data_IF_536863216024
#
_entry.id   IF_536863216024
#
_cell.length_a   1.000
_cell.length_b   1.000
_cell.length_c   1.000
_cell.angle_alpha   90.00
_cell.angle_beta   90.00
_cell.angle_gamma   90.00
#
_symmetry.space_group_name_H-M   'P 1'
#
loop_
_entity.id
_entity.type
_entity.pdbx_description
1 polymer ?
#
# COMPACT_ATOMS: atom_id res chain seq x y z
N UNK A 1 -36.49 17.04 34.33
CA UNK A 1 -36.10 17.15 32.71
C UNK A 1 -34.85 16.14 33.37
N UNK A 2 -34.89 14.96 32.96
CA UNK A 2 -33.84 14.17 32.20
C UNK A 2 -32.92 14.54 31.46
N UNK A 3 -31.72 14.89 32.19
CA UNK A 3 -30.43 15.40 31.02
C UNK A 3 -29.88 14.21 30.34
N UNK A 4 -30.28 14.36 29.11
CA UNK A 4 -29.91 12.97 28.04
C UNK A 4 -28.09 12.89 28.17
N UNK A 5 -27.72 11.80 28.70
CA UNK A 5 -26.22 11.96 29.05
C UNK A 5 -25.90 11.74 27.40
N UNK A 6 -24.93 12.32 27.03
CA UNK A 6 -24.40 12.04 25.59
C UNK A 6 -23.86 11.19 25.28
N UNK A 7 -23.13 10.24 25.91
CA UNK A 7 -22.51 9.13 25.96
C UNK A 7 -23.59 7.65 26.05
N UNK A 8 -25.53 7.95 26.00
CA UNK A 8 -26.13 7.16 25.85
C UNK A 8 -26.56 7.08 23.91
N UNK A 9 -25.75 7.86 23.32
CA UNK A 9 -25.95 7.78 21.90
C UNK A 9 -24.30 7.08 21.79
N UNK A 10 -24.29 6.22 21.49
CA UNK A 10 -23.55 4.82 20.81
C UNK A 10 -22.90 5.50 19.90
N UNK A 11 -23.83 6.38 18.67
CA UNK A 11 -22.71 7.11 17.72
C UNK A 11 -21.46 8.07 18.33
N UNK A 12 -21.86 8.85 19.58
CA UNK A 12 -21.23 9.97 19.95
C UNK A 12 -19.58 8.95 20.36
N UNK A 13 -20.32 7.81 21.30
CA UNK A 13 -18.64 7.04 22.57
C UNK A 13 -18.39 6.90 21.15
N UNK A 14 -18.41 6.37 19.82
CA UNK A 14 -17.75 5.41 19.11
C UNK A 14 -16.99 6.82 18.40
N UNK A 15 -17.85 7.64 17.94
CA UNK A 15 -16.72 8.99 17.56
C UNK A 15 -15.79 9.56 18.24
N UNK A 16 -16.35 9.48 19.18
CA UNK A 16 -15.18 10.00 20.47
C UNK A 16 -13.80 8.74 20.66
N UNK A 17 -13.89 7.40 20.59
CA UNK A 17 -13.30 6.51 21.20
C UNK A 17 -11.93 6.12 19.66
N UNK A 18 -12.82 6.56 18.47
CA UNK A 18 -12.01 6.59 17.35
C UNK A 18 -11.13 7.30 17.73
N UNK A 19 -10.86 8.42 17.84
CA UNK A 19 -9.90 9.80 18.39
C UNK A 19 -8.95 9.28 19.66
N UNK A 20 -9.16 8.57 20.42
CA UNK A 20 -8.58 8.09 21.44
C UNK A 20 -8.04 6.16 21.17
N UNK A 21 -6.18 6.65 21.83
CA UNK A 21 -5.57 5.58 21.41
C UNK A 21 -5.92 4.76 23.08
N UNK A 22 -5.52 3.59 23.35
CA UNK A 22 -5.60 2.01 23.84
C UNK A 22 -5.34 2.99 25.73
N UNK A 23 -4.34 3.45 25.29
CA UNK A 23 -3.87 4.16 26.83
C UNK A 23 -5.14 5.25 27.46
N UNK A 24 -5.51 6.31 26.28
CA UNK A 24 -6.46 7.09 26.87
C UNK A 24 -7.89 6.49 27.06
N UNK A 25 -7.82 5.08 26.26
CA UNK A 25 -9.58 4.42 26.27
C UNK A 25 -9.39 4.00 28.11
N UNK A 26 -8.46 3.05 28.39
CA UNK A 26 -7.50 2.66 29.48
C UNK A 26 -8.03 3.88 30.52
N UNK A 27 -7.85 4.97 30.30
CA UNK A 27 -7.53 6.05 31.62
C UNK A 27 -9.25 6.71 32.00
N UNK A 28 -10.26 6.31 30.33
CA UNK A 28 -11.18 7.14 30.13
C UNK A 28 -12.55 5.97 31.10
N UNK A 29 -12.18 4.90 31.01
CA UNK A 29 -13.10 4.23 31.69
C UNK A 29 -12.90 4.21 33.15
N UNK A 30 -11.98 4.52 33.89
CA UNK A 30 -12.05 5.20 35.38
C UNK A 30 -12.92 6.17 35.75
N UNK A 31 -13.37 7.22 34.42
CA UNK A 31 -13.97 8.40 34.98
C UNK A 31 -15.32 8.49 35.41
N UNK A 32 -16.15 7.47 35.02
CA UNK A 32 -17.68 6.73 35.76
C UNK A 32 -17.71 5.46 34.96
N UNK A 33 -18.86 5.27 35.64
CA UNK A 33 -19.87 4.23 34.95
C UNK A 33 -20.35 3.98 33.55
N UNK A 34 -20.76 5.42 33.09
CA UNK A 34 -21.13 5.42 32.22
C UNK A 34 -20.30 5.32 30.74
N UNK A 35 -18.65 5.55 31.05
CA UNK A 35 -17.72 6.22 30.08
C UNK A 35 -17.10 4.70 30.23
N UNK A 36 -17.04 3.78 30.93
CA UNK A 36 -16.91 2.71 31.77
C UNK A 36 -17.24 1.66 30.43
N UNK A 37 -19.22 1.99 30.59
CA UNK A 37 -19.63 0.87 29.64
C UNK A 37 -19.99 1.34 27.84
N UNK A 38 -19.97 2.61 28.09
CA UNK A 38 -19.63 2.93 26.27
C UNK A 38 -18.20 2.45 25.69
N UNK A 39 -17.19 2.83 26.78
CA UNK A 39 -15.97 2.86 25.72
C UNK A 39 -15.40 1.31 25.92
N UNK A 40 -15.81 0.55 26.85
CA UNK A 40 -14.94 -1.14 27.17
C UNK A 40 -14.82 -1.85 25.91
N UNK A 41 -16.42 -1.74 25.02
CA UNK A 41 -16.30 -2.56 23.69
C UNK A 41 -14.97 -1.77 22.51
N UNK A 42 -14.73 -0.79 22.80
CA UNK A 42 -13.69 0.03 22.11
C UNK A 42 -12.26 -0.36 22.60
N UNK A 43 -11.91 -0.45 23.34
CA UNK A 43 -10.96 -1.09 24.71
C UNK A 43 -10.39 -2.70 24.10
N UNK A 44 -11.97 -3.09 24.04
CA UNK A 44 -11.45 -4.76 23.87
C UNK A 44 -11.61 -5.23 22.35
N UNK A 45 -12.19 -4.46 21.39
CA UNK A 45 -12.34 -4.53 19.77
C UNK A 45 -10.97 -4.53 18.93
N UNK A 46 -9.52 -4.56 19.03
CA UNK A 46 -8.94 -5.12 19.29
C UNK A 46 -7.85 -5.12 19.99
N UNK A 47 -7.12 -6.58 19.77
CA UNK A 47 -6.53 -7.25 20.46
C UNK A 47 -5.11 -7.62 19.59
N UNK A 48 -4.32 -7.38 20.26
CA UNK A 48 -2.96 -7.64 19.46
C UNK A 48 -2.04 -8.34 20.65
N UNK A 49 -1.95 -9.74 20.46
CA UNK A 49 -0.89 -10.58 21.17
C UNK A 49 0.43 -10.83 20.74
N UNK A 50 1.51 -10.11 21.37
CA UNK A 50 3.12 -10.16 21.26
C UNK A 50 3.76 -11.64 21.91
N UNK A 51 4.70 -11.81 20.97
CA UNK A 51 5.27 -12.64 21.90
C UNK A 51 6.21 -12.26 23.03
N UNK A 52 5.80 -13.37 23.88
CA UNK A 52 6.36 -13.16 25.39
C UNK A 52 7.63 -13.70 25.56
N UNK A 53 8.41 -12.57 24.68
CA UNK A 53 10.18 -12.59 24.71
C UNK A 53 10.89 -11.64 25.76
N UNK A 54 10.60 -11.93 27.12
CA UNK A 54 11.08 -11.48 28.28
C UNK A 54 10.01 -10.38 29.35
N UNK A 55 10.78 -9.26 29.97
CA UNK A 55 9.54 -8.28 30.87
C UNK A 55 8.69 -8.06 30.30
N UNK A 56 8.67 -7.85 28.68
CA UNK A 56 7.58 -7.63 28.19
C UNK A 56 6.64 -8.11 27.36
N UNK A 57 6.38 -9.68 28.67
CA UNK A 57 5.05 -10.46 28.69
C UNK A 57 3.97 -9.57 29.48
N UNK A 58 4.10 -8.86 30.07
CA UNK A 58 3.23 -7.68 30.62
C UNK A 58 2.12 -7.47 29.97
N UNK A 59 2.68 -7.19 28.97
CA UNK A 59 1.69 -6.60 27.79
C UNK A 59 0.43 -7.47 27.26
N UNK A 60 0.52 -8.85 27.12
CA UNK A 60 -0.27 -9.59 26.84
C UNK A 60 -1.64 -9.52 27.46
N UNK A 61 -2.80 -9.59 26.95
CA UNK A 61 -4.16 -9.56 27.77
C UNK A 61 -4.14 -10.50 28.29
N UNK A 62 -4.41 -10.97 29.84
CA UNK A 62 -4.95 -12.10 30.51
C UNK A 62 -5.70 -13.26 29.85
N UNK A 63 -5.57 -14.49 29.47
CA UNK A 63 -6.68 -15.23 28.82
C UNK A 63 -7.32 -15.40 29.43
N UNK A 64 -8.10 -15.57 30.64
CA UNK A 64 -9.18 -14.99 31.10
C UNK A 64 -9.99 -13.82 30.71
N UNK A 65 -9.24 -13.20 31.46
CA UNK A 65 -9.75 -11.62 31.19
C UNK A 65 -10.07 -11.47 29.47
N UNK A 66 -9.49 -11.96 28.54
CA UNK A 66 -9.53 -11.93 27.15
C UNK A 66 -10.91 -12.90 26.63
N UNK A 67 -11.06 -13.91 27.35
CA UNK A 67 -12.57 -14.99 27.37
C UNK A 67 -13.89 -14.00 28.02
N UNK A 68 -13.35 -13.41 29.08
CA UNK A 68 -14.51 -12.35 29.57
C UNK A 68 -15.22 -11.71 29.08
N UNK A 69 -14.31 -11.07 27.95
CA UNK A 69 -14.44 -9.94 26.95
C UNK A 69 -14.23 -10.44 25.43
N UNK A 70 -14.52 -11.53 24.87
CA UNK A 70 -14.59 -11.89 24.04
C UNK A 70 -15.54 -11.37 22.59
N UNK A 71 -16.74 -11.24 23.29
CA UNK A 71 -17.89 -11.19 22.67
C UNK A 71 -17.44 -9.49 22.12
N UNK A 72 -16.25 -8.66 22.56
CA UNK A 72 -16.06 -6.97 22.07
C UNK A 72 -15.01 -7.44 20.96
N UNK A 73 -14.58 -8.63 20.91
CA UNK A 73 -13.11 -8.94 19.85
C UNK A 73 -13.60 -8.68 18.36
N UNK A 74 -13.04 -8.07 17.85
CA UNK A 74 -13.39 -7.57 16.04
C UNK A 74 -12.11 -7.93 15.74
N UNK A 75 -11.11 -7.34 15.60
CA UNK A 75 -9.66 -7.47 14.89
C UNK A 75 -8.97 -8.27 16.13
N UNK A 76 -8.63 -9.37 15.58
CA UNK A 76 -6.97 -10.52 16.62
C UNK A 76 -6.36 -10.41 15.45
N UNK A 77 -4.93 -10.02 16.42
CA UNK A 77 -3.61 -10.02 16.12
C UNK A 77 -2.62 -10.88 16.64
N UNK A 78 -2.33 -12.00 16.22
CA UNK A 78 -1.37 -12.66 16.99
C UNK A 78 -0.17 -12.98 16.51
N UNK A 79 0.89 -12.76 16.96
CA UNK A 79 2.40 -12.88 17.14
C UNK A 79 3.50 -13.72 17.62
N UNK A 80 2.31 -14.25 18.40
CA UNK A 80 3.16 -15.66 19.13
C UNK A 80 2.91 -16.66 19.62
N UNK A 81 4.05 -17.75 19.66
CA UNK A 81 3.87 -19.23 19.76
C UNK A 81 2.55 -19.75 21.02
N UNK A 82 2.58 -19.25 21.48
CA UNK A 82 1.59 -19.64 22.66
C UNK A 82 -0.43 -19.52 22.54
N UNK A 83 -0.31 -20.03 21.27
CA UNK A 83 -1.82 -20.14 20.14
C UNK A 83 -2.76 -20.84 21.30
N UNK A 84 -2.09 -21.77 21.94
CA UNK A 84 -3.10 -22.68 22.80
C UNK A 84 -4.38 -21.63 23.87
N UNK A 85 -3.70 -20.50 24.30
CA UNK A 85 -4.09 -20.27 25.56
C UNK A 85 -5.42 -18.99 24.96
N UNK A 86 -5.11 -18.69 23.85
CA UNK A 86 -5.77 -18.05 23.04
C UNK A 86 -7.16 -18.53 22.10
N UNK A 87 -7.11 -19.72 21.79
CA UNK A 87 -8.05 -20.92 21.04
C UNK A 87 -9.26 -20.87 21.98
N UNK A 88 -10.19 -19.56 21.41
CA UNK A 88 -11.75 -19.70 22.02
C UNK A 88 -12.53 -19.03 20.94
N UNK A 89 -13.72 -19.29 21.23
CA UNK A 89 -14.79 -18.26 20.54
C UNK A 89 -15.05 -17.02 20.66
N UNK A 90 -14.73 -16.05 19.64
CA UNK A 90 -14.85 -14.67 19.68
C UNK A 90 -15.77 -14.78 18.68
N UNK A 91 -17.38 -14.26 18.96
CA UNK A 91 -18.57 -14.55 17.83
C UNK A 91 -18.77 -12.95 17.05
N UNK A 92 -17.80 -11.87 17.31
CA UNK A 92 -17.93 -10.89 16.39
C UNK A 92 -16.46 -10.88 16.13
N UNK A 93 -15.70 -11.77 15.52
CA UNK A 93 -14.22 -11.87 15.66
C UNK A 93 -14.68 -11.80 13.64
N UNK A 94 -14.35 -10.27 13.23
CA UNK A 94 -13.91 -10.16 11.35
C UNK A 94 -13.00 -10.03 11.02
N UNK A 95 -11.52 -9.28 11.31
CA UNK A 95 -10.39 -9.83 11.10
C UNK A 95 -9.20 -10.80 12.13
N UNK A 96 -8.83 -11.98 11.47
CA UNK A 96 -7.80 -12.53 12.11
C UNK A 96 -6.27 -12.09 11.39
N UNK A 97 -5.06 -11.92 12.06
CA UNK A 97 -4.09 -11.74 11.14
C UNK A 97 -3.11 -12.75 12.09
N UNK A 98 -2.48 -13.53 11.71
CA UNK A 98 -1.10 -14.24 12.09
C UNK A 98 -0.09 -13.92 11.16
N UNK A 99 1.01 -13.32 12.40
CA UNK A 99 1.89 -12.78 12.04
C UNK A 99 3.39 -14.10 12.28
N UNK A 100 2.85 -14.96 12.83
CA UNK A 100 3.75 -16.16 12.98
C UNK A 100 3.17 -17.39 13.02
N UNK A 101 3.53 -18.12 11.36
CA UNK A 101 2.50 -18.93 10.63
C UNK A 101 2.61 -20.38 11.65
N UNK A 102 3.55 -20.56 12.41
CA UNK A 102 3.98 -21.84 13.30
C UNK A 102 2.84 -22.34 14.30
N UNK A 103 1.95 -21.39 14.49
CA UNK A 103 0.98 -21.71 15.61
C UNK A 103 -0.31 -21.94 15.37
N UNK A 104 -0.60 -21.34 13.77
CA UNK A 104 -1.93 -21.39 12.81
C UNK A 104 -2.60 -22.11 13.46
N UNK A 105 -4.09 -22.18 14.49
CA UNK A 105 -4.73 -23.39 15.08
C UNK A 105 -5.99 -23.37 14.01
N UNK A 106 -6.14 -24.58 13.17
CA UNK A 106 -7.39 -24.84 12.91
C UNK A 106 -8.55 -24.88 13.94
N UNK A 107 -8.61 -25.14 15.08
CA UNK A 107 -9.69 -24.55 15.97
C UNK A 107 -10.05 -23.42 16.22
N UNK A 108 -9.08 -22.27 16.58
CA UNK A 108 -9.63 -20.99 16.54
C UNK A 108 -9.91 -20.71 15.36
N UNK A 109 -9.82 -21.00 13.66
CA UNK A 109 -11.04 -20.89 12.43
C UNK A 109 -12.44 -21.50 12.99
N UNK A 110 -11.81 -22.28 13.28
CA UNK A 110 -13.62 -23.75 12.96
C UNK A 110 -14.42 -22.45 14.44
N UNK A 111 -13.54 -22.18 15.38
CA UNK A 111 -14.76 -21.63 16.38
C UNK A 111 -15.33 -20.24 16.21
N UNK A 112 -14.71 -19.47 14.94
CA UNK A 112 -15.18 -18.33 14.84
C UNK A 112 -15.39 -17.47 13.17
N UNK A 113 -16.62 -18.87 12.76
CA UNK A 113 -16.67 -18.55 11.35
C UNK A 113 -17.31 -17.39 11.07
N UNK A 114 -17.61 -16.00 11.80
CA UNK A 114 -17.72 -14.79 11.46
C UNK A 114 -16.26 -14.13 10.85
N UNK A 115 -15.17 -14.56 10.78
CA UNK A 115 -14.08 -14.28 9.97
C UNK A 115 -14.34 -13.60 8.56
N UNK A 116 -14.17 -12.27 8.25
CA UNK A 116 -14.20 -12.47 6.86
C UNK A 116 -12.70 -11.66 5.95
N UNK A 117 -11.76 -11.39 6.72
CA UNK A 117 -10.75 -11.12 6.68
C UNK A 117 -9.65 -12.07 7.40
N UNK A 118 -8.62 -12.65 6.71
CA UNK A 118 -7.53 -13.37 7.23
C UNK A 118 -6.12 -12.83 6.54
N UNK A 119 -5.35 -13.06 7.46
CA UNK A 119 -4.36 -12.85 7.09
C UNK A 119 -2.96 -13.88 7.83
N UNK A 120 -2.01 -14.80 6.86
CA UNK A 120 -1.02 -14.56 7.13
C UNK A 120 0.29 -14.25 7.06
N UNK A 121 0.82 -13.48 8.11
CA UNK A 121 1.97 -13.02 7.89
C UNK A 121 3.06 -13.60 8.34
N UNK A 122 4.29 -14.35 7.74
CA UNK A 122 5.40 -14.89 7.84
C UNK A 122 6.71 -14.28 7.95
N UNK A 123 7.20 -13.61 9.19
CA UNK A 123 8.44 -13.07 9.40
C UNK A 123 9.55 -13.37 9.44
N UNK A 124 9.74 -14.89 9.58
CA UNK A 124 10.32 -16.01 10.05
C UNK A 124 10.56 -16.48 8.37
N UNK A 125 11.52 -16.60 7.28
CA UNK A 125 11.43 -17.55 6.49
C UNK A 125 11.85 -18.99 6.96
N UNK A 126 10.85 -19.72 7.44
CA UNK A 126 10.61 -20.97 8.11
C UNK A 126 9.73 -21.95 7.01
N UNK A 127 9.92 -23.21 7.91
CA UNK A 127 9.17 -24.41 7.09
C UNK A 127 7.71 -24.24 6.70
N UNK A 128 7.81 -24.90 6.13
CA UNK A 128 6.03 -24.67 5.22
C UNK A 128 5.24 -25.23 6.53
N UNK A 129 3.75 -24.41 6.01
CA UNK A 129 3.04 -24.90 6.94
C UNK A 129 2.04 -26.04 6.50
N UNK A 130 2.65 -27.25 7.35
CA UNK A 130 2.20 -28.28 7.14
C UNK A 130 1.32 -28.15 8.27
N UNK A 131 0.03 -27.63 7.61
CA UNK A 131 -1.38 -28.18 8.78
C UNK A 131 -2.39 -28.15 7.48
N UNK A 132 -3.37 -29.42 7.29
CA UNK A 132 -3.89 -30.08 6.34
C UNK A 132 -5.38 -29.34 7.32
N UNK A 133 -5.24 -29.46 8.66
CA UNK A 133 -6.29 -28.93 8.98
C UNK A 133 -6.97 -27.94 9.32
N UNK A 134 -5.83 -26.53 9.11
CA UNK A 134 -5.81 -25.25 9.07
C UNK A 134 -6.67 -24.98 7.46
N UNK A 135 -5.97 -25.04 6.48
CA UNK A 135 -6.92 -25.34 4.85
C UNK A 135 -7.91 -25.95 5.20
N UNK A 136 -8.39 -26.69 5.49
CA UNK A 136 -9.73 -27.34 5.65
C UNK A 136 -10.82 -26.22 6.56
N UNK A 137 -10.36 -25.99 7.76
CA UNK A 137 -10.83 -24.54 8.74
C UNK A 137 -11.24 -23.60 7.38
N UNK A 138 -10.06 -23.13 6.93
CA UNK A 138 -9.95 -21.89 6.27
C UNK A 138 -11.17 -22.24 4.92
N UNK A 139 -11.06 -23.30 4.54
CA UNK A 139 -12.43 -23.90 3.72
C UNK A 139 -13.60 -23.74 4.12
N UNK A 140 -14.03 -24.07 5.49
CA UNK A 140 -15.03 -23.92 5.63
C UNK A 140 -15.39 -22.66 6.39
N UNK A 141 -14.57 -21.27 6.49
CA UNK A 141 -15.19 -20.01 6.71
C UNK A 141 -16.25 -19.90 5.68
N UNK A 142 -17.11 -18.89 6.15
CA UNK A 142 -18.44 -19.23 5.38
C UNK A 142 -18.29 -17.65 4.78
N UNK A 143 -18.10 -16.41 5.35
CA UNK A 143 -18.21 -15.42 5.53
C UNK A 143 -16.82 -14.83 4.78
N UNK A 144 -16.13 -15.96 4.83
CA UNK A 144 -14.24 -15.42 4.45
C UNK A 144 -14.32 -14.83 3.20
N UNK A 145 -13.71 -13.49 2.82
CA UNK A 145 -13.76 -12.56 1.50
C UNK A 145 -12.80 -11.99 0.95
N UNK A 146 -11.72 -11.93 2.09
CA UNK A 146 -10.52 -11.54 1.77
C UNK A 146 -9.88 -12.21 2.85
N UNK A 147 -8.37 -12.85 1.69
CA UNK A 147 -7.23 -13.64 2.11
C UNK A 147 -5.76 -13.22 1.73
N UNK A 148 -5.16 -12.86 2.58
CA UNK A 148 -3.50 -12.27 2.60
C UNK A 148 -2.68 -12.92 3.25
N UNK A 149 -1.62 -13.20 2.32
CA UNK A 149 -0.56 -13.79 2.28
C UNK A 149 0.45 -13.22 2.14
N UNK A 150 1.31 -12.55 3.47
CA UNK A 150 2.66 -11.98 3.69
C UNK A 150 3.61 -12.46 3.66
N UNK A 151 5.09 -12.38 2.87
CA UNK A 151 5.92 -13.25 3.34
C UNK A 151 6.34 -14.56 3.82
N UNK A 152 6.67 -15.59 3.10
CA UNK A 152 7.69 -16.60 3.34
C UNK A 152 6.79 -17.92 3.89
N UNK A 153 4.94 -17.57 3.45
CA UNK A 153 4.13 -18.54 3.48
C UNK A 153 3.84 -19.27 3.01
N UNK A 154 4.12 -20.84 2.66
CA UNK A 154 3.85 -21.84 1.85
C UNK A 154 2.54 -22.65 2.15
N UNK A 155 2.03 -23.01 0.89
CA UNK A 155 0.99 -24.16 0.91
C UNK A 155 1.31 -25.21 0.47
N UNK A 156 1.16 -26.42 1.19
CA UNK A 156 1.60 -28.01 0.88
C UNK A 156 0.76 -28.72 -0.25
N UNK A 157 1.32 -29.44 -1.29
CA UNK A 157 0.95 -29.91 -2.13
C UNK A 157 -0.32 -30.32 -1.92
N UNK A 158 -0.40 -31.16 -0.39
CA UNK A 158 -1.03 -31.84 -0.17
C UNK A 158 -2.80 -30.79 0.25
N UNK A 159 -2.63 -29.65 0.65
CA UNK A 159 -3.32 -28.30 0.88
C UNK A 159 -4.22 -27.61 0.05
N UNK A 160 -3.63 -27.71 -1.02
CA UNK A 160 -3.91 -26.70 -2.19
C UNK A 160 -5.21 -27.17 -2.69
N UNK A 161 -6.15 -28.50 -2.73
CA UNK A 161 -7.60 -28.54 -3.03
C UNK A 161 -8.45 -27.73 -1.79
N UNK A 162 -8.32 -27.81 -0.77
CA UNK A 162 -8.87 -26.91 -0.04
C UNK A 162 -8.51 -25.30 0.30
N UNK A 163 -7.36 -25.04 -0.37
CA UNK A 163 -6.86 -23.88 -0.59
C UNK A 163 -8.05 -22.93 -1.96
N UNK A 164 -7.59 -23.82 -2.75
CA UNK A 164 -8.58 -23.63 -3.95
C UNK A 164 -10.16 -23.19 -4.00
N UNK A 165 -11.01 -24.36 -2.99
CA UNK A 165 -11.78 -24.43 -2.68
C UNK A 165 -12.28 -23.14 -1.65
N UNK A 166 -11.40 -22.58 -0.88
CA UNK A 166 -11.86 -21.64 -0.17
C UNK A 166 -11.79 -20.22 -1.53
N UNK A 167 -10.86 -20.35 -2.15
CA UNK A 167 -10.76 -19.15 -3.04
C UNK A 167 -11.36 -18.84 -4.00
N UNK A 168 -12.89 -19.88 -4.35
CA UNK A 168 -13.81 -19.86 -5.13
C UNK A 168 -14.46 -18.73 -4.69
N UNK A 169 -14.79 -18.81 -3.22
CA UNK A 169 -15.99 -17.61 -2.33
C UNK A 169 -15.28 -16.32 -2.09
N UNK A 170 -13.93 -15.77 -2.54
CA UNK A 170 -12.98 -14.94 -1.79
C UNK A 170 -13.50 -13.66 -3.02
N UNK A 171 -13.92 -12.70 -2.73
CA UNK A 171 -13.94 -11.23 -3.37
C UNK A 171 -12.39 -10.69 -3.54
N UNK A 172 -10.96 -11.06 -2.41
CA UNK A 172 -9.96 -10.22 -2.38
C UNK A 172 -9.20 -11.41 -1.90
N UNK A 173 -8.05 -12.05 -3.00
CA UNK A 173 -6.40 -12.81 -2.47
C UNK A 173 -5.49 -12.05 -3.08
N UNK A 174 -4.89 -11.57 -2.33
CA UNK A 174 -3.28 -10.99 -2.03
C UNK A 174 -2.16 -11.68 -1.64
N UNK A 175 -1.54 -11.74 -2.51
CA UNK A 175 -0.26 -12.42 -2.35
C UNK A 175 0.94 -11.92 -2.23
N UNK A 176 1.89 -11.32 -1.13
CA UNK A 176 3.07 -10.30 -1.22
C UNK A 176 4.21 -11.78 -1.00
N UNK A 177 5.32 -11.53 -1.45
CA UNK A 177 6.97 -12.02 -1.20
C UNK A 177 6.35 -13.55 -0.57
N UNK A 178 5.63 -14.33 -1.03
CA UNK A 178 5.99 -15.73 -0.27
C UNK A 178 5.49 -16.77 -1.42
N UNK A 179 6.34 -18.04 -1.05
CA UNK A 179 6.81 -19.36 -1.81
C UNK A 179 5.21 -19.98 -1.79
N UNK A 180 4.36 -19.94 -2.64
CA UNK A 180 3.19 -20.91 -2.43
C UNK A 180 3.89 -21.86 -3.62
N UNK A 181 3.90 -23.18 -3.16
CA UNK A 181 4.44 -23.93 -3.76
C UNK A 181 3.33 -24.37 -5.02
N UNK A 182 2.89 -23.11 -5.98
CA UNK A 182 1.92 -23.85 -6.77
C UNK A 182 2.14 -24.67 -8.09
N UNK A 183 3.14 -25.41 -7.86
CA UNK A 183 3.41 -26.74 -8.90
C UNK A 183 2.09 -27.63 -9.03
N UNK A 184 0.85 -27.32 -8.31
CA UNK A 184 -0.15 -28.05 -7.81
C UNK A 184 -1.04 -27.07 -8.77
N UNK A 185 -1.60 -27.99 -9.94
CA UNK A 185 -2.50 -27.35 -10.59
C UNK A 185 -4.30 -27.15 -9.87
N UNK A 186 -4.44 -26.11 -10.66
CA UNK A 186 -5.67 -25.20 -10.31
C UNK A 186 -6.67 -26.13 -10.76
N UNK A 187 -7.44 -26.98 -9.99
CA UNK A 187 -8.43 -27.88 -10.65
C UNK A 187 -9.37 -27.46 -11.75
N UNK A 188 -9.29 -28.61 -12.82
CA UNK A 188 -10.35 -28.21 -13.85
C UNK A 188 -11.26 -28.05 -13.67
N UNK A 189 -11.75 -27.02 -15.01
CA UNK A 189 -13.50 -26.17 -14.72
C UNK A 189 -13.66 -25.39 -13.29
N UNK A 190 -12.29 -25.01 -12.59
CA UNK A 190 -12.75 -24.18 -11.29
C UNK A 190 -12.68 -22.67 -11.87
N UNK A 191 -13.77 -21.96 -11.84
CA UNK A 191 -13.69 -20.68 -11.76
C UNK A 191 -13.94 -19.52 -10.65
N UNK A 192 -12.92 -18.83 -10.19
CA UNK A 192 -13.36 -17.41 -9.41
C UNK A 192 -14.10 -16.50 -9.52
N UNK A 193 -15.50 -16.60 -9.87
CA UNK A 193 -16.61 -16.23 -10.03
C UNK A 193 -16.48 -14.73 -9.20
N UNK A 194 -16.43 -14.28 -7.86
CA UNK A 194 -16.37 -13.67 -7.00
C UNK A 194 -15.38 -12.88 -6.65
N UNK A 195 -14.11 -13.26 -7.28
CA UNK A 195 -12.58 -12.74 -7.36
C UNK A 195 -12.74 -11.00 -8.13
N UNK A 196 -12.49 -10.35 -7.11
CA UNK A 196 -12.30 -8.71 -7.43
C UNK A 196 -11.15 -8.33 -7.55
N UNK A 197 -10.50 -8.70 -6.62
CA UNK A 197 -8.99 -8.32 -6.15
C UNK A 197 -8.02 -9.17 -6.47
N UNK A 198 -6.87 -8.99 -6.84
CA UNK A 198 -6.18 -9.96 -7.01
C UNK A 198 -4.67 -9.34 -6.80
N UNK A 199 -3.65 -9.86 -5.76
CA UNK A 199 -2.73 -8.82 -6.22
C UNK A 199 -1.68 -10.34 -5.56
N UNK A 200 -0.72 -10.39 -6.80
CA UNK A 200 0.66 -11.34 -7.09
C UNK A 200 1.92 -10.59 -6.90
N UNK A 201 2.48 -10.75 -5.89
CA UNK A 201 3.56 -9.69 -6.00
C UNK A 201 4.84 -10.45 -5.23
N UNK A 202 5.90 -10.13 -5.84
CA UNK A 202 7.24 -10.67 -5.70
C UNK A 202 7.36 -12.40 -5.32
N UNK A 203 6.44 -13.37 -6.14
CA UNK A 203 6.05 -14.61 -6.01
C UNK A 203 7.21 -15.12 -6.29
N UNK A 204 8.02 -15.57 -5.28
CA UNK A 204 8.91 -16.88 -5.83
C UNK A 204 9.06 -18.19 -5.61
N UNK A 205 9.01 -18.54 -6.98
CA UNK A 205 9.27 -20.45 -7.59
C UNK A 205 7.74 -20.61 -8.30
N UNK A 206 6.82 -19.79 -8.48
CA UNK A 206 5.77 -19.82 -9.05
C UNK A 206 6.34 -19.52 -10.40
N UNK A 207 6.09 -19.60 -11.60
CA UNK A 207 6.50 -19.92 -12.59
C UNK A 207 4.83 -19.22 -13.40
N UNK A 208 5.64 -17.93 -14.13
CA UNK A 208 4.75 -17.05 -14.76
C UNK A 208 3.31 -17.96 -15.47
N UNK A 209 3.86 -18.52 -15.79
CA UNK A 209 2.40 -19.34 -16.59
C UNK A 209 1.17 -19.59 -15.49
N UNK A 210 1.81 -20.04 -14.22
CA UNK A 210 0.58 -20.77 -13.09
C UNK A 210 -0.28 -19.20 -12.88
N UNK A 211 0.88 -18.24 -12.74
CA UNK A 211 -0.14 -17.37 -11.78
C UNK A 211 -0.98 -16.78 -12.79
N UNK A 212 -1.28 -16.70 -14.41
CA UNK A 212 -1.46 -16.44 -15.32
C UNK A 212 -2.63 -17.36 -15.81
N UNK A 213 -2.70 -18.30 -15.22
CA UNK A 213 -3.90 -19.26 -15.04
C UNK A 213 -5.07 -19.19 -14.26
N UNK A 214 -4.53 -18.76 -12.79
CA UNK A 214 -4.77 -18.38 -11.57
C UNK A 214 -5.84 -16.57 -12.26
N UNK A 215 -4.85 -16.12 -13.26
CA UNK A 215 -5.82 -14.73 -13.12
C UNK A 215 -6.77 -14.69 -14.93
N UNK A 216 -6.33 -16.11 -15.30
CA UNK A 216 -7.14 -16.60 -16.83
C UNK A 216 -9.20 -16.76 -15.82
N UNK A 217 -8.93 -17.64 -14.65
CA UNK A 217 -10.08 -18.19 -14.00
C UNK A 217 -10.79 -17.28 -13.25
N UNK A 218 -10.49 -15.59 -12.99
CA UNK A 218 -11.00 -14.34 -12.38
C UNK A 218 -12.11 -13.89 -13.78
N UNK A 219 -12.94 -13.99 -14.69
CA UNK A 219 -13.55 -12.93 -14.62
C UNK A 219 -13.71 -11.33 -14.23
N UNK A 220 -14.31 -11.50 -13.21
CA UNK A 220 -15.03 -10.39 -12.53
C UNK A 220 -14.09 -9.71 -12.23
N UNK A 221 -12.57 -9.33 -12.38
CA UNK A 221 -11.40 -8.63 -11.84
C UNK A 221 -11.92 -7.08 -11.71
N UNK A 222 -11.39 -6.46 -10.92
CA UNK A 222 -11.63 -5.03 -10.86
C UNK A 222 -9.88 -4.22 -10.70
N UNK A 223 -9.42 -5.14 -9.75
CA UNK A 223 -7.91 -4.56 -9.50
C UNK A 223 -7.20 -5.99 -9.87
N UNK A 224 -6.70 -5.95 -11.00
CA UNK A 224 -4.96 -7.00 -10.92
C UNK A 224 -3.58 -6.03 -10.28
N UNK A 225 -2.64 -6.80 -9.62
CA UNK A 225 -1.40 -6.78 -9.45
C UNK A 225 -0.58 -7.84 -9.46
N UNK A 226 0.25 -8.01 -10.91
CA UNK A 226 1.20 -9.10 -11.20
C UNK A 226 2.52 -8.56 -11.34
N UNK A 227 3.77 -8.87 -10.42
CA UNK A 227 4.78 -8.55 -10.33
C UNK A 227 5.38 -10.01 -9.98
N UNK A 228 6.02 -10.62 -11.27
CA UNK A 228 6.86 -11.37 -11.23
C UNK A 228 8.50 -11.29 -11.21
N UNK A 229 9.48 -11.66 -10.67
CA UNK A 229 10.66 -11.85 -10.24
C UNK A 229 11.47 -12.68 -11.09
N UNK A 230 11.08 -14.30 -11.17
CA UNK A 230 11.35 -14.99 -12.41
C UNK A 230 11.63 -14.59 -13.33
N UNK A 231 12.83 -14.36 -13.91
CA UNK A 231 13.08 -14.24 -15.36
C UNK A 231 12.65 -15.00 -16.34
N UNK A 232 12.62 -16.60 -16.57
CA UNK A 232 12.48 -17.74 -16.87
C UNK A 232 11.43 -18.08 -17.25
N UNK A 233 10.46 -17.86 -18.53
CA UNK A 233 9.15 -17.93 -19.08
C UNK A 233 8.52 -16.90 -18.90
N UNK A 234 8.79 -15.72 -18.56
CA UNK A 234 7.80 -14.44 -18.82
C UNK A 234 6.95 -14.23 -20.10
N UNK A 235 8.14 -13.98 -20.96
CA UNK A 235 7.86 -13.60 -22.02
C UNK A 235 6.42 -14.32 -22.93
N UNK A 236 6.70 -15.88 -22.49
CA UNK A 236 5.61 -16.51 -22.76
C UNK A 236 3.98 -16.60 -22.21
N UNK A 237 4.40 -16.08 -20.77
CA UNK A 237 3.00 -15.67 -19.85
C UNK A 237 2.50 -14.15 -20.39
N UNK A 238 3.64 -13.18 -20.81
CA UNK A 238 3.52 -11.54 -21.01
C UNK A 238 2.39 -11.65 -22.23
N UNK A 239 2.84 -12.52 -23.45
CA UNK A 239 2.38 -12.31 -24.35
C UNK A 239 1.01 -13.22 -24.85
N UNK A 240 0.76 -14.33 -23.32
CA UNK A 240 -0.59 -14.99 -23.60
C UNK A 240 -1.48 -13.70 -22.31
N UNK A 241 -1.12 -13.28 -21.59
CA UNK A 241 -0.79 -11.91 -20.80
C UNK A 241 -2.12 -11.10 -22.14
N UNK A 242 -1.06 -10.69 -22.94
CA UNK A 242 -2.00 -9.79 -23.36
C UNK A 242 -2.48 -10.32 -24.61
N UNK A 243 -2.98 -11.54 -25.00
CA UNK A 243 -3.90 -11.96 -25.73
C UNK A 243 -5.27 -12.31 -25.36
N UNK A 244 -5.14 -12.41 -23.89
CA UNK A 244 -6.62 -12.74 -22.80
C UNK A 244 -6.81 -11.26 -22.83
N UNK A 245 -6.09 -9.95 -22.78
CA UNK A 245 -6.39 -8.91 -22.74
C UNK A 245 -7.01 -8.16 -24.09
N UNK A 246 -6.72 -8.58 -25.09
CA UNK A 246 -7.44 -8.82 -26.87
C UNK A 246 -8.62 -9.14 -27.10
N UNK A 247 -9.06 -10.38 -25.79
CA UNK A 247 -9.83 -11.20 -26.20
C UNK A 247 -11.29 -10.67 -25.28
N UNK A 248 -10.85 -9.38 -24.05
CA UNK A 248 -11.65 -8.75 -23.39
C UNK A 248 -11.82 -10.25 -22.11
N UNK A 249 -11.00 -10.48 -21.71
CA UNK A 249 -10.80 -11.91 -20.45
C UNK A 249 -11.39 -10.62 -19.11
N UNK A 250 -11.38 -9.02 -19.00
CA UNK A 250 -11.45 -8.55 -17.66
C UNK A 250 -12.24 -6.88 -18.01
N UNK A 251 -13.31 -7.22 -18.05
CA UNK A 251 -14.23 -6.26 -18.91
C UNK A 251 -14.18 -4.66 -17.93
N UNK A 252 -14.33 -5.36 -16.34
CA UNK A 252 -14.45 -4.60 -15.04
C UNK A 252 -12.95 -4.42 -14.65
N UNK A 253 -12.22 -4.55 -15.04
CA UNK A 253 -10.71 -4.01 -14.82
C UNK A 253 -10.66 -2.27 -14.66
N UNK A 254 -10.65 -1.98 -13.25
CA UNK A 254 -10.08 -0.45 -13.18
C UNK A 254 -8.65 -0.10 -12.26
N UNK A 255 -8.17 -1.28 -11.91
CA UNK A 255 -6.69 -0.69 -11.40
C UNK A 255 -5.54 -2.04 -12.02
N UNK A 256 -4.85 -1.85 -12.72
CA UNK A 256 -3.85 -2.71 -13.01
C UNK A 256 -2.40 -2.72 -12.65
N UNK A 257 -1.66 -2.97 -11.94
CA UNK A 257 -0.37 -2.96 -11.86
C UNK A 257 0.48 -4.14 -12.55
N UNK A 258 1.19 -4.21 -13.39
CA UNK A 258 2.19 -5.12 -13.97
C UNK A 258 3.58 -4.95 -14.26
N UNK A 259 4.42 -6.41 -13.67
CA UNK A 259 5.81 -6.38 -13.97
C UNK A 259 6.24 -7.62 -14.09
N UNK A 260 5.79 -7.96 -15.65
CA UNK A 260 5.81 -9.34 -16.23
C UNK A 260 6.96 -9.41 -17.37
N UNK A 261 7.96 -7.93 -17.82
CA UNK A 261 8.49 -7.66 -18.92
C UNK A 261 7.68 -7.74 -19.80
N UNK A 262 6.71 -6.98 -19.96
CA UNK A 262 6.11 -6.37 -21.56
C UNK A 262 6.67 -5.56 -22.01
N UNK A 263 6.75 -5.49 -23.28
CA UNK A 263 7.28 -4.35 -24.63
C UNK A 263 6.16 -3.02 -23.96
N UNK A 264 6.61 -1.94 -24.59
CA UNK A 264 5.64 -0.33 -25.06
C UNK A 264 4.56 -0.74 -26.27
N UNK A 265 4.71 -1.89 -26.83
CA UNK A 265 3.25 -1.88 -28.13
C UNK A 265 2.73 -3.19 -27.30
N UNK A 266 3.12 -4.23 -26.91
CA UNK A 266 1.99 -4.87 -25.88
C UNK A 266 1.52 -4.05 -24.67
N UNK A 267 1.94 -3.39 -23.91
CA UNK A 267 1.29 -2.34 -22.65
C UNK A 267 0.34 -1.51 -23.53
N UNK A 268 0.59 -0.84 -24.52
CA UNK A 268 0.04 -0.11 -25.21
C UNK A 268 -1.64 -1.08 -25.81
N UNK A 269 -1.23 -2.48 -25.92
CA UNK A 269 -2.29 -3.21 -26.41
C UNK A 269 -3.29 -3.48 -25.13
N UNK A 270 -2.96 -4.06 -24.38
CA UNK A 270 -3.60 -4.01 -22.85
C UNK A 270 -4.36 -2.91 -22.88
N UNK A 271 -3.76 -1.66 -22.59
CA UNK A 271 -4.09 -0.85 -22.38
C UNK A 271 -5.60 -0.30 -23.34
N UNK A 272 -5.54 -0.62 -24.51
CA UNK A 272 -6.08 -0.11 -25.74
C UNK A 272 -7.29 -1.48 -24.89
N UNK A 273 -7.60 -2.26 -24.80
CA UNK A 273 -8.57 -3.67 -24.30
C UNK A 273 -9.18 -3.37 -22.29
N UNK A 274 -8.80 -2.25 -22.08
CA UNK A 274 -9.27 -2.15 -20.71
C UNK A 274 -9.68 -0.47 -21.03
N UNK A 275 -11.15 -0.97 -20.67
CA UNK A 275 -12.39 0.41 -20.61
C UNK A 275 -12.25 1.25 -19.73
N UNK A 276 -11.94 1.22 -18.49
CA UNK A 276 -12.06 2.39 -17.34
C UNK A 276 -10.92 2.18 -16.41
N UNK A 277 -9.59 2.74 -16.87
CA UNK A 277 -8.71 2.36 -15.90
C UNK A 277 -8.28 3.59 -14.96
N UNK A 278 -7.99 3.52 -13.39
CA UNK A 278 -8.55 4.61 -12.46
C UNK A 278 -7.20 4.25 -11.95
N UNK A 279 -6.15 3.39 -11.97
CA UNK A 279 -5.18 3.60 -11.13
C UNK A 279 -4.34 2.85 -11.94
N UNK A 280 -2.97 2.77 -12.37
CA UNK A 280 -2.17 2.40 -13.30
C UNK A 280 -0.55 2.27 -12.35
N UNK A 281 -0.13 1.05 -12.21
CA UNK A 281 1.81 0.85 -11.58
C UNK A 281 2.07 0.05 -12.97
N UNK A 282 2.91 1.07 -13.18
CA UNK A 282 3.76 0.36 -14.32
C UNK A 282 5.10 0.48 -14.19
N UNK A 283 5.38 0.83 -12.68
CA UNK A 283 6.86 0.78 -12.80
C UNK A 283 7.88 -0.28 -12.79
N UNK A 284 9.35 -0.10 -13.14
CA UNK A 284 10.38 -0.63 -13.71
C UNK A 284 9.55 -1.88 -15.06
N UNK A 285 9.11 -1.09 -15.95
CA UNK A 285 8.46 -1.26 -17.34
C UNK A 285 8.93 -0.86 -18.79
N UNK A 286 8.89 -1.40 -19.24
CA UNK A 286 8.81 -0.49 -20.84
C UNK A 286 7.88 0.57 -21.30
N UNK A 287 7.48 1.27 -20.31
CA UNK A 287 6.19 2.42 -20.62
C UNK A 287 6.93 3.20 -21.47
N UNK A 288 6.23 3.79 -22.49
CA UNK A 288 6.86 4.88 -23.15
C UNK A 288 5.95 5.03 -24.31
N UNK A 289 6.10 5.93 -25.38
CA UNK A 289 5.19 6.65 -26.25
C UNK A 289 4.19 6.06 -26.99
N UNK A 290 4.58 4.79 -27.48
CA UNK A 290 2.91 3.92 -27.69
C UNK A 290 1.92 3.67 -26.39
N UNK A 291 2.12 3.33 -25.53
CA UNK A 291 1.28 3.04 -24.15
C UNK A 291 1.08 4.00 -23.55
N UNK A 292 1.32 5.67 -23.90
CA UNK A 292 1.48 6.84 -23.46
C UNK A 292 0.51 7.52 -24.14
N UNK A 293 0.57 7.47 -25.25
CA UNK A 293 -0.91 7.63 -26.59
C UNK A 293 -2.19 6.79 -26.18
N UNK A 294 -1.81 5.56 -25.89
CA UNK A 294 -2.97 4.68 -25.48
C UNK A 294 -4.24 5.47 -24.71
N UNK A 295 -2.95 5.40 -23.34
CA UNK A 295 -3.34 5.92 -22.04
C UNK A 295 -4.33 7.61 -22.17
N UNK A 296 -4.41 8.24 -23.11
CA UNK A 296 -4.71 9.56 -23.43
C UNK A 296 -5.96 9.38 -23.30
N UNK A 297 -6.55 8.54 -23.87
CA UNK A 297 -8.02 8.16 -23.94
C UNK A 297 -8.90 7.97 -21.96
N UNK A 298 -8.08 7.87 -21.01
CA UNK A 298 -8.12 7.65 -20.02
C UNK A 298 -7.86 8.62 -19.08
N UNK A 299 -7.08 9.87 -19.44
CA UNK A 299 -6.77 10.85 -19.01
C UNK A 299 -8.13 11.75 -17.61
N UNK A 300 -9.63 11.68 -18.53
CA UNK A 300 -10.45 11.97 -17.58
C UNK A 300 -10.75 11.31 -16.41
N UNK A 301 -10.51 10.07 -16.00
CA UNK A 301 -10.93 9.49 -15.21
C UNK A 301 -9.10 8.72 -14.10
N UNK A 302 -7.99 8.83 -14.93
CA UNK A 302 -7.27 8.59 -13.81
C UNK A 302 -6.82 9.16 -12.62
N UNK A 303 -6.97 8.39 -11.74
CA UNK A 303 -6.21 8.65 -10.17
C UNK A 303 -5.29 8.86 -9.73
N UNK A 304 -4.54 7.30 -9.95
CA UNK A 304 -3.01 7.04 -9.79
C UNK A 304 -2.39 6.21 -10.80
N UNK A 305 -1.08 7.09 -11.28
CA UNK A 305 -0.31 7.17 -12.03
C UNK A 305 0.99 6.42 -11.50
N UNK A 306 1.91 5.32 -11.66
CA UNK A 306 3.04 5.21 -10.91
C UNK A 306 3.86 4.53 -12.43
N UNK A 307 4.85 5.05 -13.09
CA UNK A 307 5.67 5.35 -14.13
C UNK A 307 7.23 5.53 -13.90
N UNK A 308 7.48 4.76 -12.42
CA UNK A 308 8.86 5.09 -12.30
C UNK A 308 9.59 3.95 -12.71
N UNK A 309 10.81 4.34 -12.65
CA UNK A 309 12.11 3.74 -13.66
C UNK A 309 11.81 3.00 -14.65
N UNK A 310 11.02 3.61 -15.74
CA UNK A 310 10.54 3.70 -17.07
C UNK A 310 11.19 4.35 -18.17
N UNK A 311 12.38 3.87 -18.76
CA UNK A 311 13.53 4.36 -19.33
C UNK A 311 12.67 5.20 -20.66
N UNK A 312 11.84 4.48 -21.10
CA UNK A 312 11.40 5.35 -22.22
C UNK A 312 10.05 6.32 -22.18
N UNK A 313 9.59 6.60 -20.85
CA UNK A 313 8.95 7.83 -20.23
C UNK A 313 9.89 9.04 -20.42
N UNK A 314 9.74 10.00 -20.98
CA UNK A 314 10.12 11.36 -21.10
C UNK A 314 9.53 12.40 -20.54
N UNK A 315 10.32 13.46 -20.54
CA UNK A 315 9.88 14.26 -19.78
C UNK A 315 8.66 15.09 -19.84
N UNK A 316 8.57 15.22 -21.29
CA UNK A 316 7.53 15.56 -22.01
C UNK A 316 5.89 14.72 -21.56
N UNK A 317 6.33 13.68 -21.31
CA UNK A 317 4.82 12.70 -21.27
C UNK A 317 4.51 13.62 -19.85
N UNK A 318 5.65 13.02 -19.14
CA UNK A 318 5.31 13.86 -17.57
C UNK A 318 4.42 15.11 -17.58
N UNK A 319 4.98 16.26 -18.26
CA UNK A 319 3.95 17.04 -18.08
C UNK A 319 2.90 17.31 -19.02
N UNK A 320 2.90 16.14 -19.96
CA UNK A 320 1.66 15.99 -20.45
C UNK A 320 0.77 15.75 -19.79
N UNK A 321 1.00 14.75 -18.63
CA UNK A 321 -0.13 14.15 -17.90
C UNK A 321 -0.10 15.06 -16.85
N UNK A 322 0.56 15.68 -16.16
CA UNK A 322 0.21 16.76 -15.03
C UNK A 322 -0.91 17.91 -15.45
N UNK A 323 -1.02 18.05 -16.51
CA UNK A 323 -1.27 19.44 -17.47
C UNK A 323 -2.64 18.43 -18.23
N UNK A 324 -2.89 17.29 -18.25
CA UNK A 324 -4.17 16.47 -18.62
C UNK A 324 -4.76 16.07 -18.36
N UNK A 325 -4.84 15.40 -17.14
CA UNK A 325 -5.12 14.74 -15.84
C UNK A 325 -5.88 15.19 -14.64
N UNK A 326 -7.42 16.00 -15.14
CA UNK A 326 -7.98 16.46 -13.47
C UNK A 326 -7.95 15.87 -12.13
N UNK A 327 -8.32 15.03 -12.29
CA UNK A 327 -8.56 13.90 -11.15
C UNK A 327 -7.47 13.49 -10.59
N UNK A 328 -6.24 13.36 -11.34
CA UNK A 328 -4.25 12.72 -10.42
C UNK A 328 -4.22 12.89 -8.98
N UNK A 329 -4.27 12.10 -8.39
CA UNK A 329 -4.79 12.32 -6.88
C UNK A 329 -2.52 11.52 -6.72
N UNK A 330 -2.47 10.40 -7.50
CA UNK A 330 -1.03 9.65 -7.20
C UNK A 330 -0.43 10.08 -8.25
N UNK A 331 0.95 10.72 -8.33
CA UNK A 331 1.86 10.88 -9.42
C UNK A 331 3.24 10.44 -8.56
N UNK A 332 3.45 9.20 -9.46
CA UNK A 332 5.12 8.93 -9.23
C UNK A 332 5.83 8.96 -10.84
N UNK A 333 7.00 9.28 -10.80
CA UNK A 333 7.65 9.26 -12.43
C UNK A 333 9.10 9.74 -11.98
N UNK A 334 9.47 9.53 -13.07
CA UNK A 334 11.52 9.59 -12.96
C UNK A 334 11.91 10.94 -12.56
N UNK A 335 11.60 11.60 -13.83
CA UNK A 335 12.09 12.89 -13.84
C UNK A 335 11.61 13.96 -14.87
N UNK A 336 11.29 15.43 -14.20
CA UNK A 336 10.93 16.39 -15.22
C UNK A 336 11.59 17.32 -15.50
N UNK A 337 12.35 17.57 -16.55
CA UNK A 337 13.06 19.02 -17.12
C UNK A 337 12.20 20.49 -16.48
N UNK A 338 12.49 20.97 -16.32
CA UNK A 338 11.74 22.88 -15.78
C UNK A 338 12.07 23.22 -17.52
N UNK A 339 12.55 23.00 -17.90
CA UNK A 339 12.19 23.62 -19.25
C UNK A 339 10.61 22.88 -19.95
N UNK A 340 10.41 21.95 -19.82
CA UNK A 340 9.47 21.53 -20.67
C UNK A 340 8.07 21.89 -19.74
N UNK A 341 8.35 22.13 -18.36
CA UNK A 341 7.43 22.34 -17.71
C UNK A 341 6.57 23.64 -17.84
N UNK A 342 8.21 24.77 -18.30
CA UNK A 342 7.24 25.98 -18.47
C UNK A 342 7.00 26.33 -20.20
N UNK A 343 7.31 25.75 -20.68
CA UNK A 343 7.25 25.42 -22.13
C UNK A 343 5.84 24.81 -22.62
N UNK A 344 5.10 23.88 -21.47
CA UNK A 344 4.19 23.31 -21.11
C UNK A 344 3.14 24.21 -20.68
N UNK A 345 1.84 23.64 -20.67
CA UNK A 345 0.29 24.34 -20.34
C UNK A 345 0.40 24.00 -18.82
N UNK A 346 -0.36 24.54 -17.71
CA UNK A 346 -0.60 24.99 -16.72
C UNK A 346 -0.88 23.11 -16.42
N UNK A 347 -0.88 22.87 -15.04
CA UNK A 347 -0.69 21.59 -14.12
C UNK A 347 -2.17 21.68 -14.02
N UNK A 348 -3.02 20.65 -14.44
CA UNK A 348 -4.72 20.97 -14.32
C UNK A 348 -4.87 19.57 -12.90
N UNK A 349 -3.88 19.00 -12.71
CA UNK A 349 -4.29 17.91 -11.74
C UNK A 349 -4.18 18.23 -10.03
N UNK A 350 -4.71 19.54 -10.06
CA UNK A 350 -4.54 20.27 -8.41
C UNK A 350 -5.24 19.31 -7.25
N UNK A 351 -6.62 17.95 -7.79
CA UNK A 351 -6.09 16.83 -7.04
C UNK A 351 -5.00 16.27 -6.20
N UNK A 352 -3.75 16.53 -6.60
CA UNK A 352 -2.93 15.63 -6.26
C UNK A 352 -2.31 15.40 -4.85
N UNK A 353 -2.08 14.41 -4.29
CA UNK A 353 -1.86 14.21 -2.69
C UNK A 353 -0.77 13.60 -3.08
N UNK A 354 -0.44 12.85 -3.50
CA UNK A 354 1.50 12.28 -3.90
C UNK A 354 1.65 12.47 -5.27
N UNK A 355 3.15 13.28 -4.72
CA UNK A 355 3.72 13.41 -6.34
C UNK A 355 5.46 13.07 -5.79
N UNK A 356 5.73 12.42 -6.73
CA UNK A 356 7.18 12.02 -6.54
C UNK A 356 7.79 12.24 -8.06
N UNK A 357 8.72 12.81 -8.30
CA UNK A 357 9.28 13.32 -9.35
C UNK A 357 10.71 13.89 -9.43
N UNK A 358 11.18 13.39 -10.29
CA UNK A 358 13.15 14.25 -9.49
C UNK A 358 12.89 15.66 -10.73
N UNK A 359 13.09 16.62 -10.45
CA UNK A 359 13.25 18.14 -11.10
C UNK A 359 14.64 18.10 -11.66
N UNK A 360 14.72 18.36 -13.13
CA UNK A 360 16.08 18.52 -13.65
C UNK A 360 16.29 19.54 -14.38
N UNK A 361 17.22 20.56 -14.19
CA UNK A 361 17.75 21.45 -14.52
C UNK A 361 18.68 21.24 -15.52
N UNK A 362 19.01 21.72 -16.68
CA UNK A 362 20.40 22.44 -17.35
C UNK A 362 21.35 23.71 -16.96
N UNK A 363 22.58 23.14 -16.68
CA UNK A 363 23.23 24.16 -15.85
C UNK A 363 23.49 25.67 -16.23
N UNK A 364 23.05 26.34 -15.20
CA UNK A 364 23.03 28.37 -15.19
C UNK A 364 21.60 28.72 -15.99
N UNK A 365 20.93 28.01 -15.60
CA UNK A 365 19.14 28.88 -15.59
C UNK A 365 18.28 28.66 -14.61
N UNK A 366 18.20 29.93 -14.19
CA UNK A 366 16.92 30.47 -13.02
C UNK A 366 15.58 30.09 -13.72
N UNK A 367 15.37 28.70 -13.34
CA UNK A 367 13.99 28.15 -13.46
C UNK A 367 13.35 28.00 -12.12
N UNK A 368 14.32 27.62 -11.28
CA UNK A 368 13.84 27.45 -10.06
C UNK A 368 12.76 27.60 -9.20
N UNK A 369 12.37 29.22 -9.37
CA UNK A 369 11.66 30.35 -8.53
C UNK A 369 10.06 29.87 -9.44
N UNK A 370 10.12 29.53 -10.81
CA UNK A 370 8.68 29.18 -11.74
C UNK A 370 8.29 27.79 -11.09
N UNK A 371 9.36 26.58 -11.17
CA UNK A 371 8.98 25.71 -10.47
C UNK A 371 8.88 25.06 -9.52
N UNK A 372 8.82 26.26 -8.55
CA UNK A 372 8.44 26.58 -7.17
C UNK A 372 7.04 27.34 -7.39
N UNK A 373 6.56 27.88 -7.77
CA UNK A 373 5.58 28.70 -8.23
C UNK A 373 3.99 27.67 -8.73
N UNK A 374 4.75 26.84 -9.73
CA UNK A 374 4.14 25.56 -10.35
C UNK A 374 3.69 24.85 -8.79
N UNK A 375 4.34 24.43 -7.90
CA UNK A 375 4.19 22.84 -6.87
C UNK A 375 3.32 24.22 -6.21
N UNK A 376 3.29 24.87 -5.64
CA UNK A 376 2.80 25.81 -4.58
C UNK A 376 1.18 26.51 -4.95
N UNK A 377 0.65 26.06 -6.20
CA UNK A 377 -0.80 25.71 -6.33
C UNK A 377 -1.01 24.04 -6.17
N UNK A 378 -0.56 23.30 -5.98
CA UNK A 378 -0.71 21.51 -5.28
C UNK A 378 -1.12 21.60 -4.19
N UNK A 379 -2.27 22.87 -2.99
CA UNK A 379 -1.90 22.99 -1.97
C UNK A 379 -2.79 21.68 -1.24
N UNK A 380 -3.14 20.09 -2.14
CA UNK A 380 -4.06 19.40 -1.69
C UNK A 380 -2.54 18.40 -1.34
N UNK A 381 -1.57 18.77 -1.77
CA UNK A 381 -0.38 17.73 -1.60
C UNK A 381 -0.12 17.31 -0.10
N UNK A 382 0.14 15.96 0.59
CA UNK A 382 0.19 14.89 1.31
C UNK A 382 1.73 14.61 1.67
N UNK A 383 2.27 14.23 0.36
CA UNK A 383 3.78 14.15 0.00
C UNK A 383 4.08 14.45 -0.93
N UNK A 384 5.41 14.87 -0.78
CA UNK A 384 5.96 15.68 -1.96
C UNK A 384 7.83 14.65 -1.89
N UNK A 385 7.74 14.31 -3.18
CA UNK A 385 9.70 14.08 -3.43
C UNK A 385 9.97 14.15 -4.10
N UNK A 386 10.83 15.53 -4.55
CA UNK A 386 11.75 15.86 -5.45
C UNK A 386 12.95 15.03 -5.78
N UNK A 387 13.61 14.39 -5.00
CA UNK A 387 14.75 13.61 -5.16
C UNK A 387 15.03 12.98 -5.49
N UNK A 388 16.14 12.06 -5.60
CA UNK A 388 17.29 10.74 -7.01
C UNK A 388 16.67 9.29 -5.43
N UNK A 389 15.31 8.81 -5.92
CA UNK A 389 15.09 7.54 -5.15
C UNK A 389 15.28 6.61 -6.42
N UNK A 390 15.38 6.84 -7.48
CA UNK A 390 15.73 5.43 -8.82
C UNK A 390 16.81 4.92 -9.08
N UNK A 391 16.44 3.81 -8.74
CA UNK A 391 17.73 3.17 -9.44
C UNK A 391 18.46 3.15 -10.41
N UNK A 392 19.73 3.36 -10.74
CA UNK A 392 20.27 2.74 -12.27
C UNK A 392 20.53 4.22 -12.83
N UNK A 393 19.57 5.54 -12.69
CA UNK A 393 20.13 7.06 -13.49
C UNK A 393 20.92 7.31 -13.56
N UNK A 394 22.08 7.66 -13.64
CA UNK A 394 23.12 8.54 -13.35
C UNK A 394 23.26 9.80 -13.66
N UNK A 395 22.34 10.97 -13.62
CA UNK A 395 22.40 12.20 -14.09
C UNK A 395 24.03 12.56 -13.31
N UNK A 396 24.64 12.23 -14.46
CA UNK A 396 25.71 12.86 -15.13
C UNK A 396 25.79 14.01 -14.86
N UNK A 397 24.70 15.21 -15.08
CA UNK A 397 24.98 16.49 -16.02
C UNK A 397 23.61 17.25 -15.82
N UNK A 398 22.74 16.98 -14.99
CA UNK A 398 21.69 17.50 -14.42
C UNK A 398 21.63 17.97 -13.21
N UNK A 399 21.37 19.30 -12.81
CA UNK A 399 21.35 20.02 -11.45
C UNK A 399 19.60 19.47 -10.84
N UNK A 400 19.39 18.62 -9.81
CA UNK A 400 18.43 19.20 -9.15
C UNK A 400 18.12 19.88 -8.55
N UNK A 401 16.39 20.04 -7.84
CA UNK A 401 15.94 21.00 -7.21
C UNK A 401 16.54 21.59 -6.06
N UNK A 402 17.53 22.97 -5.78
CA UNK A 402 17.76 23.43 -5.03
C UNK A 402 16.79 23.88 -3.67
N UNK A 403 16.85 23.02 -2.54
CA UNK A 403 15.96 23.03 -1.48
C UNK A 403 16.28 24.57 -0.85
N UNK A 404 16.90 25.49 -0.85
CA UNK A 404 17.20 26.74 -0.18
C UNK A 404 16.14 27.68 -0.16
N UNK A 405 15.84 28.59 0.36
CA UNK A 405 14.65 29.82 0.54
C UNK A 405 15.04 30.69 -0.48
N UNK A 406 16.31 31.20 -0.67
CA UNK A 406 16.44 32.02 -1.68
C UNK A 406 16.84 31.03 -3.51
N UNK A 407 16.36 30.04 -3.41
CA UNK A 407 15.99 28.98 -4.73
C UNK A 407 14.80 29.19 -4.84
N UNK A 408 13.71 29.94 -3.70
CA UNK A 408 12.31 29.72 -4.32
C UNK A 408 11.41 28.82 -3.40
N UNK A 409 12.59 28.14 -2.41
CA UNK A 409 11.21 27.17 -1.16
C UNK A 409 10.43 27.63 -0.86
N UNK A 410 10.06 28.87 -0.10
CA UNK A 410 9.86 29.88 0.17
C UNK A 410 7.88 30.06 -0.40
N UNK A 411 8.02 29.99 -1.40
CA UNK A 411 6.77 29.85 -2.37
C UNK A 411 5.77 28.85 -1.89
N UNK A 412 6.26 27.75 -1.89
CA UNK A 412 5.49 26.29 -0.82
C UNK A 412 5.19 26.32 0.45
N UNK A 413 5.06 27.98 1.13
CA UNK A 413 4.30 27.86 2.45
C UNK A 413 2.93 27.84 2.20
N UNK A 414 2.38 27.65 1.11
CA UNK A 414 0.32 27.44 0.71
C UNK A 414 0.48 25.96 0.72
N UNK A 415 1.79 25.11 0.47
CA UNK A 415 1.42 23.61 1.17
C UNK A 415 1.42 23.28 2.38
N UNK A 416 0.27 23.66 3.09
CA UNK A 416 -0.54 23.34 4.79
C UNK A 416 -0.73 21.89 4.92
N UNK A 417 -1.41 21.44 4.05
CA UNK A 417 -0.99 19.76 4.23
C UNK A 417 -0.19 18.44 3.91
N UNK A 418 0.80 19.17 3.61
CA UNK A 418 2.25 18.22 3.26
C UNK A 418 2.66 17.93 4.68
N UNK A 419 2.46 16.37 4.76
CA UNK A 419 2.92 15.43 5.84
C UNK A 419 4.52 14.78 5.37
N UNK A 420 4.84 14.54 4.44
CA UNK A 420 5.78 14.08 3.89
C UNK A 420 6.80 14.54 2.46
N UNK A 421 8.07 15.42 3.47
CA UNK A 421 8.74 15.80 2.55
C UNK A 421 9.92 14.66 1.89
N UNK A 422 10.25 14.52 0.61
CA UNK A 422 11.33 13.69 -0.05
C UNK A 422 12.45 14.52 -0.40
N UNK A 423 13.62 14.88 -0.21
CA UNK A 423 14.53 15.43 -1.29
C UNK A 423 15.89 14.90 -0.89
N UNK A 424 15.99 13.57 -1.36
CA UNK A 424 17.24 12.74 -1.36
C UNK A 424 18.22 12.95 -2.65
N UNK A 425 19.08 12.76 -1.97
CA UNK A 425 20.34 13.40 -3.05
C UNK A 425 20.29 14.08 -4.22
N UNK A 426 19.64 15.40 -3.86
CA UNK A 426 19.75 16.66 -4.06
C UNK A 426 20.49 17.97 -3.69
N UNK A 427 21.12 18.47 -4.84
CA UNK A 427 21.87 19.76 -4.52
C UNK A 427 21.74 20.25 -3.62
N UNK A 428 22.47 21.22 -2.34
CA UNK A 428 22.60 21.89 -1.67
C UNK A 428 21.26 21.54 -0.44
N UNK A 429 22.00 20.25 0.22
CA UNK A 429 21.40 19.52 1.35
C UNK A 429 20.30 20.75 2.42
N UNK A 430 19.33 20.90 2.72
CA UNK A 430 18.70 22.00 3.95
C UNK A 430 19.91 22.38 4.91
N UNK A 431 19.83 23.55 5.12
CA UNK A 431 20.42 24.32 6.65
C UNK A 431 19.20 24.06 7.33
N UNK A 432 19.56 24.42 8.31
CA UNK A 432 19.00 24.82 9.87
C UNK A 432 17.60 25.32 9.63
N UNK A 433 18.05 26.66 8.48
CA UNK A 433 17.17 27.74 8.75
C UNK A 433 15.84 27.41 7.63
N UNK A 434 16.35 26.11 6.92
CA UNK A 434 15.38 25.75 5.61
C UNK A 434 14.48 24.92 6.54
N UNK A 435 14.81 23.74 7.40
CA UNK A 435 14.03 23.08 8.58
C UNK A 435 13.33 23.47 9.55
N UNK A 436 13.80 24.94 10.05
CA UNK A 436 13.01 25.67 10.81
C UNK A 436 12.38 26.21 10.29
N UNK A 437 11.91 27.34 9.31
CA UNK A 437 11.52 27.48 8.01
C UNK A 437 10.32 26.39 8.12
N UNK A 438 10.34 24.97 7.61
CA UNK A 438 9.80 24.13 7.15
C UNK A 438 8.70 23.53 8.22
N UNK A 439 9.56 23.65 9.23
CA UNK A 439 8.57 23.32 10.64
C UNK A 439 7.57 24.31 11.21
N UNK A 440 8.11 25.54 10.79
CA UNK A 440 6.73 26.82 10.95
C UNK A 440 5.61 26.76 10.17
N UNK A 441 6.27 26.88 8.43
CA UNK A 441 5.29 26.86 7.56
C UNK A 441 4.04 25.37 7.23
N UNK A 442 4.53 24.27 7.45
CA UNK A 442 4.48 22.89 7.11
C UNK A 442 4.03 22.72 8.67
N UNK A 443 2.37 22.92 9.06
CA UNK A 443 1.99 22.05 10.20
C UNK A 443 1.52 20.77 10.21
N UNK A 444 1.16 20.39 9.48
CA UNK A 444 1.28 18.94 9.23
C UNK A 444 2.16 17.41 9.04
N UNK A 445 3.26 17.98 8.86
CA UNK A 445 4.45 17.69 8.54
C UNK A 445 4.95 16.97 9.57
N UNK A 446 5.28 15.20 9.23
CA UNK A 446 5.35 14.00 10.05
C UNK A 446 6.92 13.84 9.77
N UNK A 447 7.49 13.84 9.09
CA UNK A 447 8.73 13.77 8.25
C UNK A 447 9.60 14.25 7.28
N UNK A 448 10.99 14.06 7.43
CA UNK A 448 11.58 14.68 6.23
C UNK A 448 12.48 13.36 5.91
N UNK A 449 12.74 13.47 4.46
CA UNK A 449 14.18 12.55 3.88
C UNK A 449 14.58 13.16 3.27
N UNK A 450 15.98 13.88 4.18
CA UNK A 450 17.05 14.55 2.99
C UNK A 450 18.13 14.50 3.89
N UNK A 451 19.52 14.32 3.31
CA UNK A 451 20.79 14.56 3.76
C UNK A 451 20.91 15.50 4.53
N UNK A 452 20.63 16.11 6.05
CA UNK A 452 21.15 17.22 6.12
C UNK A 452 22.37 17.40 6.36
N UNK A 453 22.96 18.77 6.15
CA UNK A 453 23.99 19.63 6.47
C UNK A 453 24.44 19.84 7.71
N UNK A 454 23.32 19.19 9.16
CA UNK A 454 23.53 19.40 10.65
C UNK A 454 24.40 18.04 11.02
N UNK A 455 24.68 18.63 12.33
CA UNK A 455 25.48 18.07 13.63
C UNK A 455 23.67 16.76 14.06
N UNK A 456 23.65 15.97 13.93
CA UNK A 456 22.87 15.19 15.02
C UNK A 456 22.14 15.48 16.34
N UNK A 457 23.31 16.06 16.73
CA UNK A 457 22.82 16.79 18.11
C UNK A 457 21.59 18.25 17.97
N UNK A 458 22.34 18.78 16.90
CA UNK A 458 21.23 20.32 16.58
C UNK A 458 19.75 19.60 16.56
N UNK A 459 19.49 18.20 15.33
CA UNK A 459 18.32 17.78 15.21
C UNK A 459 17.42 17.41 16.36
N UNK A 460 17.73 16.80 17.52
CA UNK A 460 17.35 16.03 19.04
C UNK A 460 16.42 17.56 19.45
N UNK A 461 16.69 18.65 19.39
CA UNK A 461 15.98 19.58 20.03
C UNK A 461 14.48 19.54 19.00
N UNK A 462 14.46 19.19 18.09
CA UNK A 462 13.27 19.28 17.11
C UNK A 462 12.03 18.28 16.96
N UNK A 463 10.74 18.08 17.01
CA UNK A 463 9.52 17.35 17.25
C UNK A 463 9.86 16.51 16.27
N UNK A 464 10.63 15.99 15.10
CA UNK A 464 10.39 15.33 13.94
C UNK A 464 10.84 14.18 13.98
N UNK A 465 10.46 13.26 13.00
CA UNK A 465 11.04 12.23 13.02
C UNK A 465 11.96 11.94 11.29
N UNK A 466 13.75 12.11 11.79
CA UNK A 466 14.23 12.18 10.58
C UNK A 466 14.44 10.94 10.45
N UNK A 467 14.15 10.30 9.33
CA UNK A 467 14.77 9.08 8.57
C UNK A 467 16.07 9.13 7.89
N UNK A 468 16.97 9.41 8.44
CA UNK A 468 18.41 9.18 8.24
C UNK A 468 18.35 7.62 7.28
N UNK A 469 18.51 7.61 6.09
CA UNK A 469 18.86 6.28 5.12
C UNK A 469 20.61 6.63 5.70
N UNK A 470 20.68 5.98 6.56
CA UNK A 470 22.24 5.01 6.64
C UNK A 470 22.10 4.43 5.48
N UNK A 471 23.56 4.71 4.53
CA UNK A 471 24.14 4.15 3.58
C UNK A 471 24.10 2.76 3.47
#
# INVERSE_FOLDING_TARGET
MATLDPFNLPEISSLIARHLNKRDLGSCLGVCKAWHNALLPHLWSDIDVKPSLGEQSLRNPDPNILKRYSHFVKNLEIRTFLLKEYVMPYPNLRTLNFVVTNGCSADLLSLNTSITHLTFNDQHYLEAIENQELWRAVADLPHLTTLIFDFGTTISAFDMSDFWQACTRLDGLFIFTSSVDCSVEIPDGMVFSRMRKLVLQEMYRIAPKDNLELIRRCPNLKCLTWYSVVDDDLEPAAMEFVRLAKNGAWPNLESLGIRVGLGDDDMATVLENISFVTKLEFDDSSFGLTSFTTLKRSFGMLKDLNVSNCPNMSSRMVQELLSSCPRLEVFMGDFLEAEDVLAGQPWVCLSIMVLKVCFTFRAGQSLMPAIYERLSHLTRLTSLNVGHELKGVRLSHHQGLDIQLEAGLGLLAKLKHLEYFGAKDLPGSPGLKEIEWMAENWRSLVAIRCRPQIEPEKLSKTKWNFWFSTS
#
